data_IF_202795666224
#
_entry.id   IF_202795666224
#
_cell.length_a   1.000
_cell.length_b   1.000
_cell.length_c   1.000
_cell.angle_alpha   90.00
_cell.angle_beta   90.00
_cell.angle_gamma   90.00
#
_symmetry.space_group_name_H-M   'P 1'
#
loop_
_entity.id
_entity.type
_entity.pdbx_description
1 polymer ?
#
# COMPACT_ATOMS: atom_id res chain seq x y z
N UNK A 1 -10.34 27.64 13.50
CA UNK A 1 -9.57 26.69 14.41
C UNK A 1 -9.29 25.77 13.83
N UNK A 2 -8.40 26.09 13.08
CA UNK A 2 -7.42 25.19 11.86
C UNK A 2 -6.45 23.61 13.21
N UNK A 3 -7.15 22.75 13.14
CA UNK A 3 -6.63 21.59 14.18
C UNK A 3 -5.17 20.98 12.84
N UNK A 4 -3.97 21.79 13.40
CA UNK A 4 -2.87 21.15 13.05
C UNK A 4 -2.72 19.29 13.54
N UNK A 5 -3.35 18.45 12.22
CA UNK A 5 -3.35 17.06 12.48
C UNK A 5 -1.69 16.52 12.25
N UNK A 6 -1.19 17.58 11.61
CA UNK A 6 0.47 17.63 11.26
C UNK A 6 1.44 17.64 12.62
N UNK A 7 1.23 16.87 13.32
CA UNK A 7 2.33 17.22 14.16
C UNK A 7 2.67 15.74 14.79
N UNK A 8 2.17 15.02 15.13
CA UNK A 8 1.64 13.83 15.68
C UNK A 8 2.27 12.04 14.60
N UNK A 9 2.22 11.84 13.23
CA UNK A 9 2.53 11.34 11.73
C UNK A 9 3.86 11.43 11.98
N UNK A 10 4.05 10.13 11.41
CA UNK A 10 4.93 9.52 10.59
C UNK A 10 5.26 10.69 9.27
N UNK A 11 6.14 11.71 8.53
CA UNK A 11 5.45 12.67 7.69
C UNK A 11 4.88 11.88 6.48
N UNK A 12 5.56 10.72 5.96
CA UNK A 12 5.00 9.84 4.96
C UNK A 12 3.31 9.03 5.44
N UNK A 13 3.03 9.31 6.35
CA UNK A 13 1.57 8.78 6.52
C UNK A 13 0.70 10.12 6.10
N UNK A 14 0.60 10.72 6.26
CA UNK A 14 0.03 12.21 6.46
C UNK A 14 0.36 12.23 4.35
N UNK A 15 1.32 11.87 3.81
CA UNK A 15 1.77 12.07 2.27
C UNK A 15 0.92 11.47 1.47
N UNK A 16 1.27 10.11 2.34
CA UNK A 16 0.86 8.98 0.76
C UNK A 16 -0.95 8.89 0.90
N UNK A 17 -1.41 9.24 2.44
CA UNK A 17 -2.90 9.35 2.67
C UNK A 17 -3.65 10.54 1.38
N UNK A 18 -2.63 11.47 1.25
CA UNK A 18 -3.16 12.85 0.91
C UNK A 18 -3.14 12.60 -0.94
N UNK A 19 -1.86 11.62 -0.90
CA UNK A 19 -1.80 11.16 -2.41
C UNK A 19 -3.06 10.31 -2.97
N UNK A 20 -3.54 9.12 -2.12
CA UNK A 20 -4.33 8.29 -2.39
C UNK A 20 -5.91 8.98 -2.38
N UNK A 21 -5.80 10.54 -1.81
CA UNK A 21 -7.20 11.13 -1.93
C UNK A 21 -7.27 12.03 -3.47
N UNK A 22 -5.55 12.48 -3.41
CA UNK A 22 -6.19 12.96 -5.05
C UNK A 22 -6.14 12.19 -6.18
N UNK A 23 -5.55 10.94 -6.41
CA UNK A 23 -5.73 9.84 -7.26
C UNK A 23 -7.00 9.30 -6.85
N UNK A 24 -7.50 9.52 -5.79
CA UNK A 24 -9.02 8.27 -5.74
C UNK A 24 -9.05 6.69 -5.00
N UNK A 25 -9.73 6.85 -3.70
CA UNK A 25 -9.52 5.24 -3.60
C UNK A 25 -9.36 4.10 -4.11
N UNK A 26 -9.10 3.56 -4.49
CA UNK A 26 -9.25 2.25 -4.97
C UNK A 26 -9.37 1.03 -4.76
N UNK A 27 -10.92 0.82 -3.38
CA UNK A 27 -10.14 -0.79 -2.72
C UNK A 27 -10.54 -2.00 -3.48
N UNK A 28 -9.09 -2.66 -2.79
CA UNK A 28 -8.89 -4.03 -3.76
C UNK A 28 -10.13 -5.05 -2.91
N UNK A 29 -11.55 -5.50 -3.31
CA UNK A 29 -12.27 -6.39 -2.94
C UNK A 29 -11.33 -8.08 -2.56
N UNK A 30 -11.70 -8.25 -1.78
CA UNK A 30 -11.96 -10.22 -2.08
C UNK A 30 -13.21 -10.43 -2.40
N UNK A 31 -12.76 -11.72 -2.16
CA UNK A 31 -13.76 -13.02 -2.95
C UNK A 31 -15.02 -13.47 -1.59
N UNK A 32 -14.62 -12.92 -0.56
CA UNK A 32 -15.86 -13.47 0.82
C UNK A 32 -16.30 -12.25 1.20
N UNK A 33 -17.49 -12.32 1.84
CA UNK A 33 -18.02 -11.40 2.31
C UNK A 33 -19.18 -12.20 3.28
N UNK A 34 -19.05 -11.91 5.00
CA UNK A 34 -19.73 -12.58 5.88
C UNK A 34 -21.70 -11.71 5.83
N UNK A 35 -21.99 -10.76 5.00
CA UNK A 35 -22.54 -10.05 5.31
C UNK A 35 -22.73 -8.95 6.34
N UNK A 36 -22.19 -8.46 7.29
CA UNK A 36 -22.50 -8.32 8.98
C UNK A 36 -21.19 -7.07 8.98
N UNK A 37 -19.86 -7.45 8.64
CA UNK A 37 -18.91 -6.82 9.15
C UNK A 37 -18.10 -6.28 7.69
N UNK A 38 -17.75 -4.71 7.42
CA UNK A 38 -16.64 -4.87 6.48
C UNK A 38 -15.70 -5.38 6.75
N UNK A 39 -14.78 -5.91 6.02
CA UNK A 39 -13.23 -5.75 6.64
C UNK A 39 -12.46 -4.58 7.22
N UNK A 40 -11.60 -5.82 8.61
CA UNK A 40 -11.19 -4.61 9.42
C UNK A 40 -10.27 -3.51 8.75
N UNK A 41 -10.56 -2.32 9.26
CA UNK A 41 -10.15 -0.96 9.00
C UNK A 41 -9.91 0.08 9.94
N UNK A 42 -9.22 0.84 10.01
CA UNK A 42 -8.95 1.95 10.88
C UNK A 42 -10.20 3.11 11.17
N UNK A 43 -10.93 3.25 12.44
CA UNK A 43 -12.69 4.11 12.13
C UNK A 43 -11.74 5.47 12.75
N UNK A 44 -11.14 5.38 13.53
CA UNK A 44 -10.76 6.84 14.26
C UNK A 44 -8.72 6.82 14.14
N UNK A 45 -8.75 8.04 14.19
CA UNK A 45 -7.15 8.52 14.17
C UNK A 45 -7.04 8.28 15.81
N UNK A 46 -5.40 7.93 15.80
CA UNK A 46 -5.01 7.61 17.53
C UNK A 46 -3.13 7.56 17.40
N UNK A 47 -2.99 8.48 18.48
CA UNK A 47 -1.85 8.74 18.26
C UNK A 47 -0.78 8.44 19.43
N UNK A 48 -1.87 8.16 20.50
CA UNK A 48 -1.46 7.70 21.90
C UNK A 48 -1.16 6.47 22.36
N UNK A 49 -1.33 5.33 21.63
CA UNK A 49 -1.04 3.97 21.55
C UNK A 49 0.46 3.69 21.99
N UNK A 50 0.74 2.67 22.91
CA UNK A 50 1.87 2.25 23.22
C UNK A 50 2.17 0.75 22.95
N UNK A 51 3.53 0.29 22.68
CA UNK A 51 4.38 -1.08 22.43
C UNK A 51 3.25 -1.63 21.66
N UNK A 52 2.86 -3.03 21.41
CA UNK A 52 1.90 -3.87 20.34
C UNK A 52 0.99 -3.04 20.11
N UNK A 53 0.01 -2.19 20.94
CA UNK A 53 -1.25 -1.55 20.14
C UNK A 53 -0.80 -0.75 19.30
N UNK A 54 0.41 -0.34 19.17
CA UNK A 54 0.94 0.89 18.22
C UNK A 54 1.03 -0.05 17.00
N UNK A 55 2.00 -1.31 17.28
CA UNK A 55 2.10 -1.86 15.77
C UNK A 55 1.31 -2.72 15.06
N UNK A 56 -0.09 -2.95 15.99
CA UNK A 56 -1.25 -3.44 15.18
C UNK A 56 -1.68 -2.38 14.44
N UNK A 57 -2.13 -1.58 15.53
CA UNK A 57 -2.37 -0.50 14.46
C UNK A 57 -1.90 0.12 13.64
N UNK A 58 -0.31 0.36 13.83
CA UNK A 58 0.35 0.82 12.52
C UNK A 58 0.31 -0.09 11.16
N UNK A 59 0.48 -1.41 11.50
CA UNK A 59 -0.30 -2.43 10.31
C UNK A 59 -1.59 -2.07 9.53
N UNK A 60 -2.29 -2.01 10.88
CA UNK A 60 -3.53 -2.24 10.20
C UNK A 60 -3.83 -0.94 9.17
N UNK A 61 -3.65 0.39 9.46
CA UNK A 61 -3.23 1.64 8.84
C UNK A 61 -3.07 1.26 7.56
N UNK A 62 -1.59 0.48 7.59
CA UNK A 62 -0.95 0.34 6.38
C UNK A 62 -1.19 -0.32 5.54
N UNK A 63 -2.04 -1.81 6.20
CA UNK A 63 -3.00 -2.16 5.03
C UNK A 63 -3.84 -1.80 4.32
N UNK A 64 -4.51 -0.97 5.23
CA UNK A 64 -5.92 -0.29 4.69
C UNK A 64 -5.62 0.73 3.62
N UNK A 65 -4.74 1.79 3.70
CA UNK A 65 -4.02 2.37 2.54
C UNK A 65 -3.44 2.19 1.37
N UNK A 66 -2.82 0.96 1.25
CA UNK A 66 -2.15 0.05 0.49
C UNK A 66 -3.41 -0.70 -0.57
N UNK A 67 -4.17 -1.31 0.38
CA UNK A 67 -5.50 -1.78 -0.16
C UNK A 67 -6.45 -0.55 -0.92
N UNK A 68 -6.49 0.15 -0.36
CA UNK A 68 -6.93 1.71 -1.54
C UNK A 68 -6.43 2.44 -2.45
N UNK A 69 -4.90 2.46 -2.21
CA UNK A 69 -4.22 3.02 -3.25
C UNK A 69 -3.69 1.68 -4.85
N UNK A 70 -3.12 2.75 -5.43
CA UNK A 70 -2.92 2.23 -6.91
C UNK A 70 -1.20 1.27 -6.90
N UNK A 71 -1.59 0.06 -8.05
CA UNK A 71 -1.20 -1.29 -7.54
C UNK A 71 0.22 -0.28 -8.24
N UNK A 72 1.55 -1.10 -7.61
CA UNK A 72 2.99 -0.89 -8.17
C UNK A 72 2.96 -1.09 -9.50
N UNK A 73 3.73 -0.07 -10.34
CA UNK A 73 4.12 -0.61 -11.53
C UNK A 73 5.24 -0.81 -11.68
N UNK A 74 6.14 -1.88 -11.94
CA UNK A 74 6.85 -2.76 -12.56
C UNK A 74 7.59 -3.04 -13.54
N UNK A 75 8.54 -2.71 -14.55
CA UNK A 75 9.27 -2.51 -15.14
C UNK A 75 10.03 -3.89 -15.48
N UNK A 76 9.34 -4.64 -16.77
CA UNK A 76 10.38 -5.94 -17.14
C UNK A 76 11.05 -6.20 -18.36
N UNK A 77 12.22 -6.09 -18.51
CA UNK A 77 12.82 -6.36 -19.09
C UNK A 77 13.11 -8.06 -19.45
N UNK A 78 13.07 -8.26 -20.93
CA UNK A 78 13.04 -9.66 -21.07
C UNK A 78 14.58 -9.01 -22.16
N UNK A 79 15.57 -10.72 -22.46
CA UNK A 79 16.87 -10.16 -23.44
C UNK A 79 16.74 -11.91 -23.31
N UNK A 80 16.75 -12.00 -24.85
CA UNK A 80 16.63 -13.16 -25.95
C UNK A 80 18.15 -12.86 -26.18
N UNK A 81 19.20 -14.08 -25.73
CA UNK A 81 20.52 -14.28 -26.52
C UNK A 81 20.03 -16.17 -27.16
N UNK A 82 21.00 -15.73 -28.61
CA UNK A 82 20.98 -16.77 -29.61
C UNK A 82 22.45 -17.63 -29.21
N UNK A 83 22.88 -18.33 -28.57
CA UNK A 83 24.56 -18.72 -28.83
C UNK A 83 24.24 -20.14 -29.72
N UNK A 84 24.75 -20.37 -30.72
CA UNK A 84 24.87 -21.35 -31.99
C UNK A 84 23.49 -22.10 -32.18
N UNK A 85 22.26 -21.05 -31.89
CA UNK A 85 21.09 -21.64 -32.17
C UNK A 85 20.50 -22.34 -30.90
N UNK A 86 21.30 -22.25 -29.70
CA UNK A 86 20.41 -22.60 -28.34
C UNK A 86 19.64 -20.71 -27.71
N UNK A 87 18.75 -20.98 -27.64
CA UNK A 87 17.94 -19.49 -27.24
C UNK A 87 18.17 -19.92 -25.60
N UNK A 88 18.71 -18.83 -25.38
CA UNK A 88 18.44 -18.21 -23.51
C UNK A 88 17.65 -17.31 -23.11
N UNK A 89 16.77 -17.38 -22.60
CA UNK A 89 15.86 -16.55 -22.01
C UNK A 89 16.00 -15.63 -20.89
N UNK A 90 16.31 -14.57 -20.32
CA UNK A 90 16.74 -14.07 -19.09
C UNK A 90 15.90 -12.60 -18.88
N UNK A 91 15.29 -12.56 -17.52
CA UNK A 91 14.59 -11.38 -16.98
C UNK A 91 15.06 -10.69 -16.06
N UNK A 92 15.00 -9.51 -15.96
CA UNK A 92 15.03 -8.43 -15.59
C UNK A 92 14.19 -7.39 -15.32
N UNK A 93 13.84 -7.64 -13.73
CA UNK A 93 12.81 -6.53 -13.14
C UNK A 93 13.22 -5.73 -12.29
N UNK A 94 12.92 -4.36 -12.89
CA UNK A 94 13.29 -3.04 -12.41
C UNK A 94 12.00 -2.65 -11.37
N UNK A 95 11.72 -2.21 -10.61
CA UNK A 95 10.92 -1.85 -9.95
C UNK A 95 10.94 -0.42 -9.81
N UNK A 96 9.94 0.73 -10.53
CA UNK A 96 10.20 1.95 -10.41
C UNK A 96 9.48 2.06 -9.40
#
# INVERSE_FOLDING_TARGET
MSTNVSQYLPKWFTAFAANVLEVGPNPRQGKKSDQAHPPIHPTKYINNLQSDEKKLYEFIVRHFLACVSKDALGQETIVEIDIAGELKVEYIRVME
#
